data_IF_398080651770
#
_entry.id   IF_398080651770
#
_cell.length_a   1.000
_cell.length_b   1.000
_cell.length_c   1.000
_cell.angle_alpha   90.00
_cell.angle_beta   90.00
_cell.angle_gamma   90.00
#
_symmetry.space_group_name_H-M   'P 1'
#
loop_
_entity.id
_entity.type
_entity.pdbx_description
1 polymer ?
#
# COMPACT_ATOMS: atom_id res chain seq x y z
N UNK A 1 -2.37 24.28 -7.30
CA UNK A 1 -0.96 23.08 -6.96
C UNK A 1 -0.20 22.93 -8.38
N UNK A 2 0.95 22.63 -9.04
CA UNK A 2 1.50 22.28 -9.95
C UNK A 2 1.75 20.66 -10.18
N UNK A 3 0.38 19.85 -10.57
CA UNK A 3 0.63 18.72 -10.30
C UNK A 3 1.50 18.05 -10.89
N UNK A 4 2.12 18.62 -12.36
CA UNK A 4 3.00 17.57 -12.97
C UNK A 4 4.25 17.77 -12.59
N UNK A 5 4.91 18.96 -11.80
CA UNK A 5 5.80 18.57 -10.97
C UNK A 5 5.74 18.01 -9.97
N UNK A 6 4.86 17.90 -9.41
CA UNK A 6 5.05 16.82 -8.58
C UNK A 6 4.76 15.37 -8.92
N UNK A 7 4.09 14.73 -9.60
CA UNK A 7 4.09 13.61 -10.70
C UNK A 7 5.00 12.97 -11.05
N UNK A 8 6.17 14.68 -11.78
CA UNK A 8 7.43 14.05 -12.07
C UNK A 8 8.56 13.40 -11.16
N UNK A 9 8.77 14.81 -9.71
CA UNK A 9 9.13 14.16 -8.59
C UNK A 9 8.87 13.03 -7.95
N UNK A 10 7.03 12.41 -8.13
CA UNK A 10 7.11 11.11 -7.52
C UNK A 10 7.25 10.33 -8.80
N UNK A 11 7.94 10.14 -9.47
CA UNK A 11 8.31 9.72 -10.93
C UNK A 11 9.27 8.62 -10.86
N UNK A 12 10.39 9.97 -10.17
CA UNK A 12 11.86 10.18 -9.97
C UNK A 12 12.57 9.21 -8.87
N UNK A 13 11.42 8.78 -7.66
CA UNK A 13 11.30 7.95 -6.52
C UNK A 13 11.92 6.49 -7.18
N UNK A 14 13.04 6.26 -6.48
CA UNK A 14 13.33 4.65 -7.02
C UNK A 14 12.44 3.70 -5.58
N UNK A 15 11.84 3.12 -6.03
CA UNK A 15 10.95 2.48 -5.35
C UNK A 15 10.96 0.71 -6.06
N UNK A 16 10.52 -0.47 -5.55
CA UNK A 16 10.12 -1.48 -6.25
C UNK A 16 9.47 -1.92 -7.12
N UNK A 17 9.11 -3.00 -7.81
CA UNK A 17 8.23 -3.28 -8.62
C UNK A 17 6.64 -3.43 -8.53
N UNK A 18 6.84 -3.73 -7.20
CA UNK A 18 5.12 -3.92 -6.70
C UNK A 18 4.39 -2.30 -5.89
N UNK A 19 5.64 -1.20 -6.10
CA UNK A 19 5.44 0.20 -5.49
C UNK A 19 5.51 1.12 -6.38
N UNK A 20 5.59 0.94 -7.73
CA UNK A 20 6.26 1.72 -8.76
C UNK A 20 5.01 2.82 -9.13
N UNK A 21 4.77 3.48 -9.61
CA UNK A 21 3.91 4.48 -10.33
C UNK A 21 2.45 4.49 -10.54
N UNK A 22 3.06 3.18 -11.41
CA UNK A 22 1.26 2.44 -11.39
C UNK A 22 0.36 2.35 -10.47
N UNK A 23 1.24 1.59 -9.39
CA UNK A 23 0.82 1.50 -8.22
C UNK A 23 0.06 2.76 -7.74
N UNK A 24 0.90 4.00 -7.04
CA UNK A 24 0.05 5.25 -7.22
C UNK A 24 -0.73 5.77 -7.80
N UNK A 25 -1.27 5.48 -8.79
CA UNK A 25 -2.39 5.69 -9.82
C UNK A 25 -3.69 5.31 -9.21
N UNK A 26 -3.36 3.92 -9.12
CA UNK A 26 -4.02 3.32 -8.50
C UNK A 26 -4.83 3.62 -7.27
N UNK A 27 -3.80 3.50 -6.25
CA UNK A 27 -3.89 4.21 -5.23
C UNK A 27 -4.70 5.57 -4.76
N UNK A 28 -4.15 6.69 -6.15
CA UNK A 28 -4.52 7.54 -6.57
C UNK A 28 -6.61 7.91 -6.83
N UNK A 29 -6.92 7.12 -7.61
CA UNK A 29 -8.39 6.82 -8.01
C UNK A 29 -9.06 6.05 -7.10
N UNK A 30 -8.64 5.31 -5.84
CA UNK A 30 -9.49 5.02 -4.92
C UNK A 30 -9.39 5.93 -3.87
N UNK A 31 -8.30 6.78 -3.89
CA UNK A 31 -8.94 7.82 -2.62
C UNK A 31 -9.37 8.48 -3.16
N UNK A 32 -9.55 9.31 -4.72
CA UNK A 32 -10.26 10.37 -4.89
C UNK A 32 -11.96 9.68 -4.55
N UNK A 33 -11.89 8.53 -4.97
CA UNK A 33 -13.38 8.17 -5.13
C UNK A 33 -14.08 7.45 -3.62
N UNK A 34 -13.05 7.30 -3.02
CA UNK A 34 -13.49 7.11 -1.17
C UNK A 34 -13.57 8.85 -0.83
N UNK A 35 -12.84 9.88 -1.28
CA UNK A 35 -12.93 11.13 -0.84
C UNK A 35 -14.13 11.70 -1.20
N UNK A 36 -15.45 11.52 -2.45
CA UNK A 36 -16.90 11.76 -2.43
C UNK A 36 -17.62 11.62 -1.76
N UNK A 37 -17.14 10.68 -0.74
CA UNK A 37 -18.30 10.47 0.48
C UNK A 37 -17.78 11.29 1.97
N UNK A 38 -16.58 12.20 1.78
CA UNK A 38 -15.91 12.80 3.22
C UNK A 38 -15.74 14.07 2.26
N UNK A 39 -16.63 15.38 1.78
CA UNK A 39 -16.55 16.74 1.72
C UNK A 39 -15.60 17.48 3.03
N UNK A 40 -15.66 17.29 3.77
CA UNK A 40 -14.94 17.93 5.03
C UNK A 40 -12.55 17.69 4.75
N UNK A 41 -12.67 16.48 4.05
CA UNK A 41 -11.02 16.31 3.46
C UNK A 41 -11.12 17.22 2.71
N UNK A 42 -9.48 17.60 2.92
CA UNK A 42 -8.77 18.79 2.56
C UNK A 42 -8.21 17.91 0.88
N UNK A 43 -8.81 17.80 -0.01
CA UNK A 43 -8.30 17.25 -1.09
C UNK A 43 -7.04 17.85 -1.97
N UNK A 44 -6.71 18.85 -1.16
CA UNK A 44 -5.04 18.92 -1.95
C UNK A 44 -4.22 18.36 -1.02
N UNK A 45 -4.13 18.38 0.21
CA UNK A 45 -3.42 17.76 0.67
C UNK A 45 -3.27 16.40 0.84
N UNK A 46 -4.82 15.67 0.48
CA UNK A 46 -4.91 14.41 0.27
C UNK A 46 -4.31 13.97 -1.52
N UNK A 47 -4.43 14.75 -2.19
CA UNK A 47 -3.83 14.10 -3.36
C UNK A 47 -2.51 14.37 -3.54
N UNK A 48 -1.96 15.24 -3.14
CA UNK A 48 -0.69 15.67 -2.55
C UNK A 48 -0.12 14.65 -1.84
N UNK A 49 -0.86 14.21 -0.94
CA UNK A 49 0.00 13.20 0.23
C UNK A 49 -0.27 11.78 -0.33
N UNK A 50 -1.19 11.09 -1.70
CA UNK A 50 -1.32 9.95 -2.37
C UNK A 50 -0.13 10.17 -3.69
N UNK A 51 0.06 11.22 -4.47
CA UNK A 51 0.88 11.51 -5.20
C UNK A 51 2.40 10.94 -4.39
N UNK A 52 2.77 10.93 -3.56
CA UNK A 52 4.14 11.66 -2.33
C UNK A 52 4.34 10.24 -1.32
N UNK A 53 3.67 9.74 -1.54
CA UNK A 53 3.41 8.49 -0.12
C UNK A 53 4.46 7.34 0.02
N UNK A 54 4.64 7.17 -1.15
CA UNK A 54 6.00 5.98 -1.50
C UNK A 54 7.35 6.21 -1.65
N UNK A 55 7.45 7.67 -1.97
CA UNK A 55 8.65 8.51 -2.56
C UNK A 55 9.85 8.01 -1.76
N UNK A 56 9.80 7.45 -0.37
CA UNK A 56 10.50 7.15 0.94
C UNK A 56 10.92 5.34 0.33
N UNK A 57 10.21 5.15 -0.37
CA UNK A 57 10.31 3.60 -0.29
C UNK A 57 11.86 2.74 -1.29
N UNK A 58 12.92 3.32 -0.87
CA UNK A 58 14.02 2.75 -2.01
C UNK A 58 14.70 1.85 -0.99
N UNK A 59 14.05 0.99 -0.29
CA UNK A 59 14.58 0.01 0.72
C UNK A 59 13.55 -0.96 1.23
N UNK A 60 13.23 -2.00 1.66
CA UNK A 60 12.32 -2.82 2.10
C UNK A 60 11.85 -2.47 3.56
N UNK A 61 12.46 -1.17 4.37
CA UNK A 61 12.22 -0.93 5.76
C UNK A 61 11.03 -0.14 6.07
N UNK A 62 10.65 -1.01 6.89
CA UNK A 62 9.23 -0.61 7.45
C UNK A 62 9.25 1.43 7.79
N UNK A 63 10.33 1.77 7.67
CA UNK A 63 10.36 3.39 7.83
C UNK A 63 10.52 4.55 7.04
N UNK A 64 9.55 3.40 5.60
CA UNK A 64 9.89 4.34 4.06
C UNK A 64 8.62 5.65 4.62
N UNK A 65 7.69 5.38 5.67
CA UNK A 65 6.60 6.50 5.16
C UNK A 65 7.04 7.60 5.90
N UNK A 66 7.68 7.47 7.52
CA UNK A 66 8.66 8.66 7.62
C UNK A 66 9.40 9.47 7.36
N UNK A 67 10.72 8.62 6.56
CA UNK A 67 11.06 8.90 5.57
C UNK A 67 10.50 9.63 4.04
N UNK A 68 10.25 8.79 3.80
CA UNK A 68 9.36 9.83 2.13
C UNK A 68 8.34 10.76 3.06
N UNK A 69 7.50 10.67 4.15
CA UNK A 69 7.57 12.65 4.77
C UNK A 69 8.36 13.43 4.66
N UNK A 70 9.26 13.49 5.16
CA UNK A 70 10.55 14.39 5.37
C UNK A 70 10.80 14.90 3.98
N UNK A 71 11.34 13.78 3.19
CA UNK A 71 11.28 13.88 1.60
C UNK A 71 10.37 15.24 0.77
N UNK A 72 8.97 14.65 1.10
CA UNK A 72 7.90 15.52 0.23
C UNK A 72 8.12 16.53 1.18
N UNK A 73 7.89 16.75 2.37
CA UNK A 73 7.92 17.93 2.91
C UNK A 73 9.03 19.18 2.68
N UNK A 74 10.35 18.21 2.67
CA UNK A 74 11.70 19.02 1.97
C UNK A 74 11.35 19.54 0.82
N UNK A 75 10.91 18.86 -0.37
CA UNK A 75 10.83 18.96 -1.93
C UNK A 75 9.18 20.44 -2.12
N UNK A 76 8.13 20.38 -1.07
CA UNK A 76 7.42 21.13 -1.54
C UNK A 76 7.75 22.00 -0.83
N UNK A 77 8.60 22.42 -0.07
CA UNK A 77 9.22 24.32 0.77
C UNK A 77 9.81 24.23 -0.08
N UNK A 78 10.77 23.80 -0.77
CA UNK A 78 12.34 24.08 -2.01
C UNK A 78 11.12 24.41 -3.40
N UNK A 79 9.67 24.00 -3.29
CA UNK A 79 9.07 24.78 -4.83
C UNK A 79 7.74 25.43 -4.49
N UNK A 80 8.49 26.18 -3.34
CA UNK A 80 7.63 27.21 -3.04
C UNK A 80 5.97 27.10 -2.34
N UNK A 81 5.92 25.98 -1.97
CA UNK A 81 4.62 25.04 -1.22
C UNK A 81 5.28 25.89 0.43
N UNK A 82 4.16 26.65 1.22
CA UNK A 82 4.10 26.77 2.46
C UNK A 82 3.96 25.82 3.32
N UNK A 83 4.74 26.02 4.45
CA UNK A 83 5.44 25.00 5.64
C UNK A 83 4.26 24.52 6.00
N UNK A 84 3.28 25.06 6.39
CA UNK A 84 2.00 24.67 6.44
C UNK A 84 1.32 23.62 6.11
N UNK A 85 1.26 23.44 4.91
CA UNK A 85 0.80 22.67 3.45
C UNK A 85 1.40 21.79 3.56
N UNK A 86 2.61 21.79 3.48
CA UNK A 86 3.39 20.45 3.15
C UNK A 86 3.63 19.80 4.38
N UNK A 87 3.59 20.59 5.59
CA UNK A 87 3.39 20.10 7.39
C UNK A 87 2.17 19.00 6.87
N UNK A 88 1.23 19.52 6.55
CA UNK A 88 -0.22 19.13 6.67
C UNK A 88 0.23 17.38 5.50
N UNK A 89 0.55 17.57 4.53
CA UNK A 89 1.12 16.34 3.38
C UNK A 89 1.78 15.53 4.23
N UNK A 90 2.92 16.14 4.73
CA UNK A 90 3.78 15.01 5.82
C UNK A 90 3.09 13.89 6.57
N UNK A 91 2.40 14.91 7.58
CA UNK A 91 1.36 14.11 8.47
C UNK A 91 0.88 12.96 7.68
N UNK A 92 0.08 13.25 6.64
CA UNK A 92 -0.29 11.83 6.07
C UNK A 92 0.30 11.27 5.83
N UNK A 93 1.68 11.24 4.72
CA UNK A 93 2.24 10.84 4.06
C UNK A 93 3.44 9.39 5.56
N UNK A 94 3.62 10.33 6.23
CA UNK A 94 4.09 9.82 7.71
C UNK A 94 3.25 8.65 8.45
N UNK A 95 2.01 8.67 8.09
CA UNK A 95 1.28 7.87 9.26
C UNK A 95 0.15 6.63 8.32
N UNK A 96 0.67 6.92 6.86
CA UNK A 96 -0.05 5.72 5.91
C UNK A 96 0.33 4.18 6.40
N UNK A 97 1.39 3.87 7.05
CA UNK A 97 1.51 2.51 6.81
C UNK A 97 1.63 2.12 8.12
N UNK A 98 0.64 2.64 8.97
CA UNK A 98 0.11 2.70 10.34
C UNK A 98 -1.21 2.55 10.57
N UNK A 99 -2.18 2.21 11.04
CA UNK A 99 -3.92 1.75 10.71
C UNK A 99 -4.23 3.26 12.20
N UNK A 100 -4.02 3.28 12.93
CA UNK A 100 -3.88 3.94 14.11
C UNK A 100 -3.37 5.44 13.92
N UNK A 101 -1.95 5.57 13.67
CA UNK A 101 -1.04 6.77 12.90
C UNK A 101 -1.77 7.14 11.75
N UNK A 102 -2.85 6.35 11.44
CA UNK A 102 -3.40 7.02 10.10
C UNK A 102 -4.68 7.67 10.52
N UNK A 103 -5.77 7.28 11.59
CA UNK A 103 -7.04 7.93 12.18
C UNK A 103 -6.13 9.17 12.90
N UNK A 104 -4.83 9.24 13.37
CA UNK A 104 -4.87 10.01 14.17
C UNK A 104 -4.13 11.29 13.35
N UNK A 105 -3.69 11.41 11.76
CA UNK A 105 -3.80 12.51 10.79
C UNK A 105 -4.98 12.95 10.31
N UNK A 106 -6.30 12.44 11.11
CA UNK A 106 -7.40 12.89 10.39
C UNK A 106 -8.18 12.04 9.25
N UNK A 107 -9.10 12.25 8.68
CA UNK A 107 -9.38 11.92 7.10
C UNK A 107 -8.76 11.83 6.13
N UNK A 108 -8.01 12.29 6.02
CA UNK A 108 -6.97 12.53 4.64
C UNK A 108 -6.10 10.81 4.91
N UNK A 109 -5.65 11.00 6.17
CA UNK A 109 -4.60 9.47 6.69
C UNK A 109 -5.74 8.52 6.71
N UNK A 110 -6.87 8.57 6.81
CA UNK A 110 -7.34 7.35 6.70
C UNK A 110 -7.95 7.30 5.10
N UNK A 111 -8.06 7.92 4.50
CA UNK A 111 -8.68 7.68 2.97
C UNK A 111 -7.52 7.02 2.79
N UNK A 112 -6.51 7.55 2.81
CA UNK A 112 -4.97 7.33 2.26
C UNK A 112 -4.34 5.86 2.64
N UNK A 113 -4.64 5.16 3.95
CA UNK A 113 -4.45 4.22 4.46
C UNK A 113 -5.32 3.37 3.81
N UNK A 114 -6.76 3.80 3.63
CA UNK A 114 -7.66 2.65 2.68
C UNK A 114 -7.35 2.64 1.40
N UNK A 115 -6.88 3.09 1.08
CA UNK A 115 -6.90 2.86 -0.57
C UNK A 115 -5.82 2.42 -0.96
N UNK A 116 -4.80 2.57 -0.29
CA UNK A 116 -3.34 1.98 -0.28
C UNK A 116 -4.10 0.59 0.53
N UNK A 117 -3.90 0.05 0.92
CA UNK A 117 -4.59 -0.73 1.31
C UNK A 117 -5.77 -2.06 0.13
N UNK A 118 -6.39 -1.31 -0.17
CA UNK A 118 -7.47 -1.86 -1.45
C UNK A 118 -6.56 -2.53 -2.45
N UNK A 119 -5.53 -2.05 -2.29
CA UNK A 119 -3.82 -2.65 -3.40
C UNK A 119 -3.64 -4.31 -3.00
N UNK A 120 -4.05 -4.57 -1.76
CA UNK A 120 -3.40 -5.49 -1.53
C UNK A 120 -4.25 -7.19 -1.72
N UNK A 121 -5.83 -6.66 -1.80
CA UNK A 121 -6.73 -7.62 -2.42
C UNK A 121 -6.73 -7.78 -3.73
N UNK A 122 -7.62 -9.00 -4.08
CA UNK A 122 -8.12 -9.04 -5.45
C UNK A 122 -7.14 -9.24 -6.18
N UNK A 123 -7.36 -9.09 -7.35
CA UNK A 123 -6.57 -9.64 -8.48
C UNK A 123 -5.16 -9.35 -8.63
N UNK A 124 -5.08 -7.84 -8.31
CA UNK A 124 -4.33 -6.38 -8.29
C UNK A 124 -3.08 -7.21 -7.31
N UNK A 125 -3.89 -7.24 -5.73
CA UNK A 125 -3.36 -7.69 -5.07
C UNK A 125 -2.39 -8.95 -5.22
N UNK A 126 -2.82 -9.89 -5.33
CA UNK A 126 -2.33 -11.31 -5.73
C UNK A 126 -1.19 -10.84 -6.73
N UNK A 127 -1.65 -10.15 -8.05
CA UNK A 127 -0.26 -9.91 -9.23
C UNK A 127 1.14 -9.33 -8.09
N UNK A 128 0.63 -8.66 -7.47
CA UNK A 128 1.49 -7.46 -6.30
C UNK A 128 2.54 -8.67 -5.06
N UNK A 129 1.86 -9.75 -4.51
CA UNK A 129 2.54 -10.37 -3.65
C UNK A 129 3.24 -11.16 -5.00
N UNK A 130 2.67 -11.68 -5.62
CA UNK A 130 4.42 -12.13 -7.01
C UNK A 130 4.98 -11.62 -7.37
N UNK A 131 4.97 -10.34 -7.72
CA UNK A 131 6.27 -9.71 -7.86
C UNK A 131 7.11 -9.43 -7.01
N UNK A 132 6.30 -8.87 -5.47
CA UNK A 132 6.70 -9.09 -4.24
C UNK A 132 7.91 -10.35 -4.03
N UNK A 133 7.14 -11.89 -4.31
CA UNK A 133 7.71 -12.80 -4.35
C UNK A 133 8.87 -13.44 -5.15
N UNK A 134 8.97 -12.79 -6.10
CA UNK A 134 10.11 -12.71 -7.42
C UNK A 134 10.94 -11.80 -6.87
N UNK A 135 10.89 -10.77 -6.43
CA UNK A 135 12.11 -10.21 -6.02
C UNK A 135 12.96 -10.46 -4.89
N UNK A 136 11.96 -11.06 -3.88
CA UNK A 136 12.34 -11.70 -2.58
C UNK A 136 13.01 -13.32 -2.93
N UNK A 137 12.96 -13.90 -3.77
CA UNK A 137 13.67 -14.96 -4.83
C UNK A 137 12.47 -16.03 -3.50
N UNK A 138 11.65 -15.67 -3.51
CA UNK A 138 10.23 -17.14 -2.67
C UNK A 138 9.51 -17.67 -3.84
N UNK A 139 9.46 -19.06 -3.20
CA UNK A 139 8.56 -20.27 -4.26
C UNK A 139 7.21 -19.06 -3.84
N UNK A 140 6.30 -19.83 -4.79
CA UNK A 140 5.05 -20.18 -4.85
C UNK A 140 4.13 -20.73 -3.91
N UNK A 141 4.75 -22.01 -3.19
CA UNK A 141 4.56 -22.81 -2.23
C UNK A 141 5.74 -23.18 -1.88
N UNK A 142 6.33 -22.83 -0.16
CA UNK A 142 7.00 -23.51 0.20
C UNK A 142 6.99 -25.07 0.40
N UNK A 143 8.15 -26.31 0.27
CA UNK A 143 8.17 -27.42 -0.09
C UNK A 143 7.84 -28.05 1.78
N UNK A 144 8.70 -27.52 2.52
CA UNK A 144 8.33 -27.92 4.15
C UNK A 144 8.11 -26.11 5.05
N UNK A 145 7.71 -26.86 5.70
CA UNK A 145 7.97 -25.67 7.25
C UNK A 145 9.29 -25.56 7.86
N UNK A 146 9.78 -24.54 7.36
CA UNK A 146 11.95 -24.70 8.21
C UNK A 146 11.81 -25.00 9.14
N UNK A 147 11.93 -25.64 9.90
CA UNK A 147 12.19 -26.42 11.26
C UNK A 147 13.48 -25.37 12.14
N UNK A 148 13.03 -24.05 12.86
CA UNK A 148 13.75 -23.50 13.63
C UNK A 148 14.01 -21.69 12.69
N UNK A 149 13.39 -21.60 11.70
CA UNK A 149 13.30 -20.11 11.76
C UNK A 149 12.02 -19.48 12.15
N UNK A 150 12.67 -18.41 13.73
CA UNK A 150 12.06 -17.09 14.01
C UNK A 150 11.72 -16.43 12.96
N UNK A 151 11.19 -16.61 11.76
CA UNK A 151 11.08 -15.54 10.86
C UNK A 151 10.07 -15.30 10.99
N UNK A 152 9.94 -13.82 11.47
CA UNK A 152 7.97 -13.27 10.93
C UNK A 152 7.83 -12.85 9.43
N UNK A 153 8.74 -13.56 8.72
CA UNK A 153 8.23 -13.29 7.08
C UNK A 153 7.87 -14.52 6.27
N UNK A 154 6.47 -14.18 5.41
CA UNK A 154 6.41 -15.01 4.65
C UNK A 154 7.65 -15.82 4.09
N UNK A 155 7.08 -17.31 3.87
CA UNK A 155 8.11 -18.28 2.79
C UNK A 155 7.59 -18.63 1.74
N UNK A 156 6.36 -17.99 1.24
CA UNK A 156 6.17 -18.14 -0.21
C UNK A 156 5.15 -16.92 -0.60
N UNK A 157 4.23 -17.30 -1.69
CA UNK A 157 3.72 -16.57 -2.14
C UNK A 157 1.85 -16.73 -1.61
N UNK A 158 2.12 -17.93 -1.58
CA UNK A 158 0.88 -18.43 -0.42
C UNK A 158 0.46 -17.66 0.82
N UNK A 159 1.45 -17.73 1.71
CA UNK A 159 1.19 -16.88 3.21
C UNK A 159 1.43 -15.67 2.80
N UNK A 160 2.39 -15.14 1.89
CA UNK A 160 2.07 -13.23 1.39
C UNK A 160 1.53 -13.10 1.21
N UNK A 161 0.87 -13.52 0.38
CA UNK A 161 -1.01 -13.35 0.09
C UNK A 161 -2.15 -13.02 0.83
N UNK A 162 -1.48 -14.41 2.10
CA UNK A 162 -3.11 -14.35 3.11
C UNK A 162 -2.69 -13.46 3.92
N UNK A 163 -1.32 -13.06 4.51
CA UNK A 163 -0.68 -11.93 5.19
C UNK A 163 -1.43 -10.87 4.69
N UNK A 164 -1.33 -10.43 3.45
CA UNK A 164 -1.62 -8.87 2.50
C UNK A 164 -3.01 -9.05 2.82
N UNK A 165 -3.83 -10.35 2.80
CA UNK A 165 -5.59 -9.88 3.08
C UNK A 165 -6.04 -10.04 4.24
N UNK A 166 -5.14 -10.77 5.63
CA UNK A 166 -5.70 -10.52 6.50
C UNK A 166 -5.50 -9.33 7.29
N UNK A 167 -4.34 -8.33 6.58
CA UNK A 167 -3.95 -7.08 7.29
C UNK A 167 -5.45 -5.91 6.80
N UNK A 168 -5.62 -5.99 5.22
CA UNK A 168 -6.62 -5.43 4.42
C UNK A 168 -7.60 -6.43 5.41
N UNK A 169 -8.04 -7.17 5.81
CA UNK A 169 -9.26 -7.28 6.64
C UNK A 169 -9.80 -7.07 8.04
N UNK A 170 -8.64 -6.14 8.58
CA UNK A 170 -8.94 -6.24 10.10
C UNK A 170 -10.04 -4.58 9.77
N UNK A 171 -10.35 -4.54 8.61
CA UNK A 171 -11.04 -3.72 8.72
C UNK A 171 -10.56 -2.43 7.92
N UNK A 172 -11.61 -1.28 7.46
CA UNK A 172 -10.95 0.22 6.38
C UNK A 172 -11.84 1.12 7.61
N UNK A 173 -10.93 2.21 7.63
CA UNK A 173 -11.64 3.40 8.53
C UNK A 173 -12.81 3.80 7.52
N UNK A 174 -13.14 3.71 6.69
CA UNK A 174 -14.53 4.69 5.48
C UNK A 174 -15.42 3.57 5.56
N UNK A 175 -16.65 3.56 5.37
CA UNK A 175 -17.93 2.62 4.72
C UNK A 175 -17.51 2.31 3.11
N UNK A 176 -16.65 3.66 2.01
CA UNK A 176 -16.93 3.45 1.00
C UNK A 176 -15.54 2.57 0.59
N UNK A 177 -14.59 2.44 1.46
CA UNK A 177 -12.95 1.78 1.39
C UNK A 177 -13.80 0.15 1.70
N UNK A 178 -14.96 0.11 2.38
CA UNK A 178 -15.09 -1.63 3.08
C UNK A 178 -16.07 -2.14 1.95
N UNK A 179 -16.77 -1.22 1.54
CA UNK A 179 -17.71 -1.73 0.13
C UNK A 179 -16.88 -1.91 -1.07
N UNK A 180 -15.78 -1.21 -1.30
CA UNK A 180 -15.04 -1.64 -2.36
C UNK A 180 -14.27 -3.21 -2.20
N UNK A 181 -14.02 -3.11 -0.49
CA UNK A 181 -13.15 -4.00 -0.34
C UNK A 181 -13.91 -5.49 -0.83
N UNK A 182 -15.30 -5.68 -0.24
CA UNK A 182 -16.11 -6.92 -0.13
C UNK A 182 -15.87 -7.67 -1.73
N UNK A 183 -15.80 -7.45 -2.43
CA UNK A 183 -15.37 -8.29 -3.64
C UNK A 183 -14.44 -8.53 -4.02
N UNK A 184 -13.34 -7.82 -3.86
CA UNK A 184 -11.73 -8.15 -3.49
C UNK A 184 -11.79 -9.19 -2.75
N UNK A 185 -11.84 -9.12 -1.66
CA UNK A 185 -11.80 -10.34 -0.26
C UNK A 185 -12.31 -11.51 -0.49
N UNK A 186 -13.57 -11.36 -1.41
CA UNK A 186 -13.73 -12.79 -1.63
C UNK A 186 -13.47 -13.00 -2.93
N UNK A 187 -12.44 -12.73 -3.38
CA UNK A 187 -12.39 -13.02 -4.84
C UNK A 187 -10.73 -13.35 -4.69
N UNK A 188 -10.09 -13.06 -3.46
CA UNK A 188 -9.03 -13.35 -3.06
C UNK A 188 -8.86 -14.68 -2.27
N UNK A 189 -9.31 -15.04 -1.11
CA UNK A 189 -9.94 -16.18 -0.29
C UNK A 189 -10.46 -17.21 -1.60
N UNK A 190 -11.25 -16.89 -2.51
CA UNK A 190 -11.68 -18.23 -3.78
C UNK A 190 -10.05 -18.37 -4.56
N UNK A 191 -9.11 -17.65 -5.10
CA UNK A 191 -8.08 -17.66 -5.05
C UNK A 191 -7.01 -18.61 -4.73
N UNK A 192 -6.92 -18.25 -3.30
CA UNK A 192 -5.82 -18.55 -2.61
C UNK A 192 -6.31 -20.10 -2.04
N UNK A 193 -7.86 -20.29 -2.22
CA UNK A 193 -8.32 -21.44 -2.34
C UNK A 193 -8.13 -22.73 -3.55
N UNK A 194 -8.19 -21.97 -4.52
CA UNK A 194 -8.08 -22.84 -5.80
C UNK A 194 -6.40 -22.63 -6.05
N UNK A 195 -5.66 -21.84 -5.72
CA UNK A 195 -3.89 -22.30 -5.92
C UNK A 195 -3.66 -23.09 -4.81
N UNK A 196 -4.09 -23.49 -3.19
CA UNK A 196 -3.79 -24.54 -2.76
C UNK A 196 -4.24 -26.07 -2.94
N UNK A 197 -5.46 -25.81 -4.21
CA UNK A 197 -5.97 -26.65 -5.18
C UNK A 197 -5.38 -27.81 -5.73
N UNK A 198 -4.71 -26.77 -6.83
CA UNK A 198 -3.41 -27.10 -8.16
C UNK A 198 -2.53 -27.23 -7.37
N UNK A 199 -1.68 -26.88 -6.05
CA UNK A 199 -0.54 -27.79 -5.85
C UNK A 199 -0.76 -29.04 -5.60
N UNK A 200 0.25 -30.11 -5.64
CA UNK A 200 0.68 -31.27 -5.40
C UNK A 200 0.89 -31.17 -3.89
N UNK A 201 0.00 -31.87 -3.18
CA UNK A 201 0.18 -32.29 -1.95
C UNK A 201 1.34 -33.48 -1.67
N UNK A 202 1.76 -34.10 -2.51
CA UNK A 202 2.18 -35.38 -2.39
C UNK A 202 3.88 -35.26 -2.56
N UNK A 203 4.87 -35.31 -1.81
CA UNK A 203 6.21 -35.86 -2.36
C UNK A 203 6.24 -36.62 -3.46
N UNK A 204 7.11 -36.43 -3.94
CA UNK A 204 6.98 -36.83 -5.54
C UNK A 204 8.44 -38.24 -5.09
N UNK A 205 8.79 -38.42 -4.17
CA UNK A 205 9.67 -39.38 -3.55
C UNK A 205 9.27 -40.48 -2.28
#
# INVERSE_FOLDING_TARGET
>A
MNYEKIISFAKEAKVDYAHNFDHVLRVFHSAMKIAEGHPEADTEVLRTAVLLHDIGRSDLTAAHAKKGAVMAKEWLIQNGYGDEFAGKVARVISAHSDKDEARDAGIEGEILWDADKLEMMGVIGALRAMLYCEEAGLPIKAESPSVGADSISPRDLIEQYTEDMEIASRGFHTKEAMELAKERLAFGYEMLKRLDAEIPKEDLI
#
